data_IF_751560306122
#
_entry.id   IF_751560306122
#
_cell.length_a   1.000
_cell.length_b   1.000
_cell.length_c   1.000
_cell.angle_alpha   90.00
_cell.angle_beta   90.00
_cell.angle_gamma   90.00
#
_symmetry.space_group_name_H-M   'P 1'
#
loop_
_entity.id
_entity.type
_entity.pdbx_description
1 polymer ?
#
# COMPACT_ATOMS: atom_id res chain seq x y z
N UNK A 1 -28.34 13.44 15.19
CA UNK A 1 -26.65 13.61 15.00
C UNK A 1 -26.20 12.28 14.31
N UNK A 2 -26.77 10.98 14.95
CA UNK A 2 -25.86 9.77 14.55
C UNK A 2 -26.94 9.55 13.11
N UNK A 3 -28.38 9.26 13.48
CA UNK A 3 -29.19 9.07 12.31
C UNK A 3 -28.91 10.19 11.28
N UNK A 4 -28.18 11.16 11.57
CA UNK A 4 -28.32 12.06 10.24
C UNK A 4 -27.02 11.60 9.71
N UNK A 5 -26.07 11.66 10.20
CA UNK A 5 -24.71 11.05 9.85
C UNK A 5 -24.42 9.88 8.91
N UNK A 6 -25.66 8.98 9.10
CA UNK A 6 -26.01 7.44 8.08
C UNK A 6 -26.76 7.89 7.16
N UNK A 7 -27.27 9.00 6.90
CA UNK A 7 -27.80 10.23 5.92
C UNK A 7 -27.07 10.07 5.00
N UNK A 8 -27.17 9.44 3.30
CA UNK A 8 -25.75 10.17 2.52
C UNK A 8 -26.14 11.52 2.11
N UNK A 9 -26.78 12.34 2.42
CA UNK A 9 -27.10 13.40 2.33
C UNK A 9 -26.40 14.86 3.03
N UNK A 10 -26.21 14.00 4.39
CA UNK A 10 -25.85 14.71 5.24
C UNK A 10 -24.38 13.87 5.96
N UNK A 11 -23.94 12.77 5.35
CA UNK A 11 -22.44 12.64 6.13
C UNK A 11 -20.94 13.06 5.47
N UNK A 12 -21.45 14.17 4.39
CA UNK A 12 -20.29 14.97 4.07
C UNK A 12 -20.84 16.67 4.13
N UNK A 13 -21.52 16.91 5.05
CA UNK A 13 -21.82 18.30 5.68
C UNK A 13 -21.17 18.94 7.44
N UNK A 14 -20.98 19.64 7.53
CA UNK A 14 -20.31 20.00 8.75
C UNK A 14 -21.42 20.09 9.77
N UNK A 15 -21.36 19.25 11.07
CA UNK A 15 -21.84 19.39 12.09
C UNK A 15 -22.60 20.11 12.34
N UNK A 16 -22.70 21.93 11.88
CA UNK A 16 -23.16 23.09 12.35
C UNK A 16 -24.60 22.76 11.01
N UNK A 17 -24.32 22.16 10.09
CA UNK A 17 -25.00 22.47 9.04
C UNK A 17 -26.44 21.34 9.71
N UNK A 18 -26.38 20.27 10.52
CA UNK A 18 -27.31 19.10 11.02
C UNK A 18 -27.90 20.08 11.94
N UNK A 19 -26.98 21.13 12.91
CA UNK A 19 -27.25 21.55 14.15
C UNK A 19 -28.46 22.19 13.64
N UNK A 20 -28.23 23.31 12.56
CA UNK A 20 -29.04 24.02 12.06
C UNK A 20 -30.46 23.99 11.38
N UNK A 21 -30.91 22.34 11.18
CA UNK A 21 -32.08 22.27 10.25
C UNK A 21 -32.61 21.01 11.59
N UNK A 22 -31.91 21.01 12.68
CA UNK A 22 -33.36 20.68 14.26
C UNK A 22 -32.97 21.69 15.09
N UNK A 23 -32.59 23.15 14.99
CA UNK A 23 -32.54 24.43 15.65
C UNK A 23 -34.19 24.44 16.31
N UNK A 24 -35.23 24.29 15.26
CA UNK A 24 -36.21 24.23 15.83
C UNK A 24 -36.65 23.39 17.40
N UNK A 25 -36.26 22.05 16.79
CA UNK A 25 -36.79 20.92 17.75
C UNK A 25 -35.51 20.99 19.00
N UNK A 26 -34.51 21.68 19.20
CA UNK A 26 -33.50 21.53 20.25
C UNK A 26 -34.49 22.22 21.36
N UNK A 27 -33.85 21.83 22.40
CA UNK A 27 -34.30 22.48 23.91
C UNK A 27 -33.44 24.20 23.98
N UNK A 28 -33.84 25.14 24.63
CA UNK A 28 -33.23 26.19 24.26
C UNK A 28 -32.33 26.46 25.42
N UNK A 29 -31.47 26.86 24.46
CA UNK A 29 -29.39 26.75 24.80
C UNK A 29 -29.11 28.45 25.72
N UNK A 30 -28.22 28.31 26.54
CA UNK A 30 -27.82 29.22 27.02
C UNK A 30 -26.53 29.51 26.23
N UNK A 31 -26.43 31.32 25.64
CA UNK A 31 -25.32 31.71 25.50
C UNK A 31 -24.35 32.08 26.20
N UNK A 32 -23.20 31.13 25.89
CA UNK A 32 -22.18 31.50 27.10
C UNK A 32 -21.23 32.88 26.12
N UNK A 33 -21.38 33.89 26.27
CA UNK A 33 -20.28 34.90 25.71
C UNK A 33 -19.23 35.26 26.58
N UNK A 34 -18.03 34.69 25.31
CA UNK A 34 -16.40 34.52 25.64
C UNK A 34 -15.96 36.23 25.93
N UNK A 35 -15.25 36.44 26.35
CA UNK A 35 -14.52 38.38 26.22
C UNK A 35 -13.29 37.33 24.85
N UNK A 36 -13.43 38.70 23.91
CA UNK A 36 -12.07 38.63 23.31
C UNK A 36 -10.92 38.06 23.58
N UNK A 37 -10.59 36.90 22.92
CA UNK A 37 -9.06 36.45 22.91
C UNK A 37 -9.22 35.11 24.52
N UNK A 38 -10.63 34.96 24.46
CA UNK A 38 -10.86 34.00 25.72
C UNK A 38 -10.83 32.55 24.83
N UNK A 39 -10.59 32.95 24.09
CA UNK A 39 -10.98 31.28 22.97
C UNK A 39 -10.06 31.96 21.19
N UNK A 40 -9.21 31.24 20.75
CA UNK A 40 -8.44 31.55 19.96
C UNK A 40 -8.90 30.10 19.13
N UNK A 41 -8.58 30.29 17.60
CA UNK A 41 -8.59 29.09 16.64
C UNK A 41 -7.51 29.57 15.55
N UNK A 42 -7.01 28.19 15.33
CA UNK A 42 -5.95 28.58 14.38
C UNK A 42 -6.16 27.39 13.68
N UNK A 43 -5.89 28.00 11.74
CA UNK A 43 -5.97 27.12 11.11
C UNK A 43 -4.64 26.59 10.95
N UNK A 44 -3.85 26.81 11.41
CA UNK A 44 -2.51 26.52 10.54
C UNK A 44 -1.23 26.76 12.10
N UNK A 45 -0.13 25.64 11.89
CA UNK A 45 0.95 26.46 12.79
C UNK A 45 1.19 27.45 12.92
N UNK A 46 1.61 27.89 11.28
CA UNK A 46 2.09 29.26 11.49
C UNK A 46 1.38 30.29 12.59
N UNK A 47 0.41 30.02 12.33
CA UNK A 47 -0.98 30.92 13.23
C UNK A 47 -0.44 31.22 14.32
N UNK A 48 -0.88 29.71 15.31
CA UNK A 48 -0.54 29.07 16.53
C UNK A 48 1.49 29.74 16.73
N UNK A 49 2.05 29.44 15.86
CA UNK A 49 3.43 30.39 15.96
C UNK A 49 3.20 31.83 16.47
N UNK A 50 2.80 32.24 15.76
CA UNK A 50 2.65 33.84 15.68
C UNK A 50 1.86 34.41 17.02
N UNK A 51 0.90 33.31 17.59
CA UNK A 51 0.33 33.79 18.84
C UNK A 51 1.10 33.56 19.84
N UNK A 52 1.78 32.06 19.66
CA UNK A 52 2.18 32.17 21.12
C UNK A 52 3.95 31.27 20.71
N UNK A 53 4.73 32.01 20.91
CA UNK A 53 6.23 31.81 20.67
C UNK A 53 7.43 31.03 20.89
N UNK A 54 6.24 30.21 21.98
CA UNK A 54 7.22 28.74 22.71
C UNK A 54 6.66 27.57 21.84
N UNK A 55 5.61 28.08 20.58
CA UNK A 55 5.51 26.84 19.72
C UNK A 55 6.82 26.93 18.23
N UNK A 56 7.14 28.66 18.53
CA UNK A 56 8.24 28.86 17.12
C UNK A 56 9.46 27.72 17.48
N UNK A 57 9.81 27.47 18.65
CA UNK A 57 11.46 26.50 19.23
C UNK A 57 11.04 25.55 19.60
N UNK A 58 9.57 25.36 20.25
CA UNK A 58 9.73 23.59 20.71
C UNK A 58 8.22 23.38 20.41
N UNK A 59 7.41 22.73 19.65
CA UNK A 59 6.11 22.25 19.80
C UNK A 59 6.22 21.09 20.49
N UNK A 60 6.65 20.73 21.59
CA UNK A 60 6.34 19.84 22.54
C UNK A 60 6.01 18.44 21.64
N UNK A 61 5.87 18.30 20.61
CA UNK A 61 5.36 17.05 19.44
C UNK A 61 6.57 16.36 19.46
N UNK A 62 6.46 15.11 19.67
CA UNK A 62 7.05 14.05 19.14
C UNK A 62 7.32 13.72 17.87
N UNK A 63 6.50 13.78 17.10
CA UNK A 63 7.01 13.84 15.62
C UNK A 63 8.28 14.91 15.21
N UNK A 64 8.05 15.90 15.70
CA UNK A 64 8.83 16.76 15.30
C UNK A 64 10.51 16.68 16.34
N UNK A 65 10.39 15.59 17.73
CA UNK A 65 11.96 15.60 18.17
C UNK A 65 12.39 14.30 17.50
N UNK A 66 11.51 13.04 16.51
CA UNK A 66 11.75 12.24 15.66
C UNK A 66 12.61 12.84 14.80
N UNK A 67 12.14 13.71 13.79
CA UNK A 67 12.51 14.42 12.52
C UNK A 67 13.75 15.21 12.82
N UNK A 68 13.74 16.27 13.82
CA UNK A 68 15.48 16.47 15.02
C UNK A 68 16.47 15.80 15.09
N UNK A 69 16.04 14.56 16.04
CA UNK A 69 17.12 13.77 15.78
C UNK A 69 17.45 13.00 14.87
N UNK A 70 16.75 12.92 13.63
CA UNK A 70 17.22 11.99 12.64
C UNK A 70 17.95 12.65 11.80
N UNK A 71 17.82 14.03 11.59
CA UNK A 71 18.30 14.95 10.26
C UNK A 71 19.55 15.82 10.94
N UNK A 72 19.34 15.72 12.51
CA UNK A 72 20.62 16.66 13.50
C UNK A 72 19.86 18.23 13.14
N UNK A 73 18.94 18.74 12.95
CA UNK A 73 18.31 19.67 12.97
C UNK A 73 17.48 20.30 14.05
N UNK A 74 17.34 21.26 14.26
CA UNK A 74 16.66 21.93 15.07
C UNK A 74 14.92 22.26 14.43
N UNK A 75 13.55 22.46 15.59
CA UNK A 75 12.23 22.30 15.31
C UNK A 75 12.18 23.79 14.02
N UNK A 76 13.03 24.80 14.68
CA UNK A 76 12.81 26.31 13.06
C UNK A 76 13.45 25.90 11.92
N UNK A 77 14.29 24.33 12.32
CA UNK A 77 14.57 24.27 10.66
C UNK A 77 13.63 23.28 9.60
N UNK A 78 12.77 23.08 9.91
CA UNK A 78 11.95 22.53 9.52
C UNK A 78 10.46 23.30 8.90
N UNK A 79 10.38 23.41 7.44
CA UNK A 79 9.81 23.86 6.97
C UNK A 79 8.64 23.83 5.68
N UNK A 80 8.44 24.51 5.41
CA UNK A 80 7.05 23.68 4.40
C UNK A 80 6.53 22.72 4.28
N UNK A 81 5.87 22.42 5.73
CA UNK A 81 4.80 21.39 6.34
C UNK A 81 3.75 20.47 5.38
N UNK A 82 3.34 20.28 4.38
CA UNK A 82 2.06 19.79 3.42
C UNK A 82 1.94 18.19 3.53
N UNK A 83 0.67 18.05 4.48
CA UNK A 83 0.13 16.73 4.11
C UNK A 83 -0.29 15.95 3.19
N UNK A 84 0.06 14.74 2.98
CA UNK A 84 0.19 13.97 1.52
C UNK A 84 -1.35 13.07 1.99
N UNK A 85 -2.17 13.44 1.02
CA UNK A 85 -3.62 12.40 1.36
C UNK A 85 -3.69 11.22 0.97
N UNK A 86 -2.72 10.74 0.14
CA UNK A 86 -2.45 9.74 -0.62
C UNK A 86 -2.10 8.44 -0.16
N UNK A 87 -3.12 7.94 1.54
CA UNK A 87 -2.40 6.73 1.93
C UNK A 87 -3.49 5.99 2.83
N UNK A 88 -4.26 5.26 2.54
CA UNK A 88 -5.46 4.58 2.87
C UNK A 88 -5.29 3.94 4.60
N UNK A 89 -3.49 3.95 4.71
CA UNK A 89 -3.24 3.03 5.49
C UNK A 89 -2.17 3.81 7.06
N UNK A 90 -1.53 4.95 6.56
CA UNK A 90 -0.61 5.99 7.35
C UNK A 90 -0.96 7.03 6.94
N UNK A 91 -0.48 8.15 8.04
CA UNK A 91 -0.70 9.37 7.91
C UNK A 91 1.03 10.33 7.24
N UNK A 92 0.69 10.93 6.54
CA UNK A 92 2.50 11.50 6.33
C UNK A 92 2.45 12.71 5.39
N UNK A 93 3.03 13.37 5.45
CA UNK A 93 3.63 14.61 5.21
C UNK A 93 4.80 14.99 4.53
N UNK A 94 5.16 15.92 3.76
CA UNK A 94 6.39 16.30 3.42
C UNK A 94 6.73 17.64 4.08
N UNK A 95 7.84 17.87 4.26
CA UNK A 95 8.77 19.10 4.79
C UNK A 95 10.04 19.11 4.41
N UNK A 96 10.52 20.59 4.11
CA UNK A 96 11.28 20.97 4.02
C UNK A 96 12.76 21.10 5.10
N UNK A 97 13.54 20.50 5.23
CA UNK A 97 14.77 20.36 6.16
C UNK A 97 15.56 22.21 5.60
N UNK A 98 15.54 23.06 6.37
CA UNK A 98 16.11 24.32 6.06
C UNK A 98 17.58 24.71 6.33
N UNK A 99 18.23 23.15 6.90
CA UNK A 99 19.45 23.01 7.13
C UNK A 99 20.48 22.70 6.11
N UNK A 100 20.09 21.56 5.13
CA UNK A 100 20.38 20.94 4.06
C UNK A 100 19.42 21.11 2.93
N UNK A 101 18.43 21.99 2.74
CA UNK A 101 17.65 22.37 1.54
C UNK A 101 16.74 21.22 0.90
N UNK A 102 16.77 19.92 1.87
CA UNK A 102 16.14 19.10 0.95
C UNK A 102 14.60 18.89 1.36
N UNK A 103 13.97 18.12 0.42
CA UNK A 103 12.37 17.70 1.31
C UNK A 103 12.38 16.39 1.80
N UNK A 104 11.79 16.08 2.50
CA UNK A 104 11.40 14.61 3.17
C UNK A 104 9.79 14.46 3.40
N UNK A 105 9.61 13.33 3.89
CA UNK A 105 8.61 12.95 4.09
C UNK A 105 8.43 11.72 5.17
N UNK A 106 7.60 12.92 6.44
CA UNK A 106 7.42 11.72 7.70
C UNK A 106 6.42 11.07 7.30
N UNK A 107 6.00 9.66 7.84
CA UNK A 107 5.30 8.42 7.68
C UNK A 107 5.33 8.28 9.10
N UNK A 108 4.21 8.52 9.65
CA UNK A 108 3.36 8.08 10.96
C UNK A 108 2.20 6.43 10.75
N UNK A 109 2.86 5.59 11.36
CA UNK A 109 1.55 3.95 11.12
C UNK A 109 0.91 5.26 11.21
N UNK A 110 -0.82 3.99 10.44
CA UNK A 110 -2.14 5.10 11.01
C UNK A 110 -2.96 3.46 12.28
N UNK A 111 -3.58 3.91 12.84
CA UNK A 111 -4.13 3.51 13.87
C UNK A 111 -4.70 1.97 13.79
N UNK A 112 -4.24 0.64 14.18
CA UNK A 112 -4.75 -0.76 13.92
C UNK A 112 -4.15 -1.22 13.07
N UNK A 113 -2.90 -0.79 12.35
CA UNK A 113 -1.71 -1.48 11.39
C UNK A 113 -1.10 -2.28 12.12
N UNK A 114 -0.89 -2.32 13.02
CA UNK A 114 0.28 -2.95 13.89
C UNK A 114 -0.78 -4.60 14.03
N UNK A 115 -1.79 -5.05 13.40
CA UNK A 115 -2.47 -5.92 13.57
C UNK A 115 -2.23 -6.95 12.11
N UNK A 116 -1.55 -5.98 11.44
CA UNK A 116 -1.17 -6.87 9.95
C UNK A 116 -0.09 -6.40 9.51
N UNK A 117 0.49 -5.50 9.55
CA UNK A 117 2.16 -4.79 9.24
C UNK A 117 3.12 -5.59 10.27
N UNK A 118 4.04 -6.07 9.79
CA UNK A 118 5.16 -6.37 10.71
C UNK A 118 6.30 -5.65 10.31
N UNK A 119 6.13 -4.62 11.21
CA UNK A 119 7.43 -3.45 11.41
C UNK A 119 8.75 -3.85 11.59
N UNK A 120 9.68 -4.59 12.12
CA UNK A 120 10.46 -5.76 11.76
C UNK A 120 10.53 -5.86 10.48
N UNK A 121 9.91 -6.77 9.71
CA UNK A 121 9.97 -7.21 8.48
C UNK A 121 10.32 -6.12 7.50
N UNK A 122 9.28 -4.90 7.85
CA UNK A 122 9.36 -3.61 7.19
C UNK A 122 10.51 -3.18 7.11
N UNK A 123 11.44 -2.35 8.74
CA UNK A 123 12.65 -2.41 8.79
C UNK A 123 13.68 -3.17 8.09
N UNK A 124 13.88 -4.45 7.88
CA UNK A 124 14.43 -5.03 7.19
C UNK A 124 14.87 -4.96 6.17
N UNK A 125 13.68 -5.38 5.22
CA UNK A 125 13.33 -4.83 3.92
C UNK A 125 13.60 -3.80 3.24
N UNK A 126 13.63 -2.56 4.16
CA UNK A 126 14.04 -1.48 3.68
C UNK A 126 15.67 -0.74 3.85
N UNK A 127 16.21 -2.18 4.44
CA UNK A 127 17.52 -1.92 4.82
C UNK A 127 18.49 -2.77 3.60
N UNK A 128 17.44 -3.87 3.01
CA UNK A 128 17.78 -4.21 1.60
C UNK A 128 17.40 -3.67 1.04
N UNK A 129 16.51 -3.15 0.86
CA UNK A 129 16.40 -1.89 -0.43
C UNK A 129 17.57 -1.21 -0.94
N UNK A 130 17.81 -0.31 0.39
CA UNK A 130 18.42 0.80 0.31
C UNK A 130 20.08 0.22 -0.64
N UNK A 131 20.89 -0.98 0.58
CA UNK A 131 21.96 -2.05 -0.10
C UNK A 131 22.03 -2.30 -1.69
N UNK A 132 20.80 -2.44 -1.92
CA UNK A 132 20.65 -3.02 -3.34
C UNK A 132 20.04 -1.53 -4.39
N UNK A 133 20.10 -0.41 -4.05
CA UNK A 133 19.60 0.80 -4.88
C UNK A 133 18.19 0.83 -5.21
N UNK A 134 17.54 -0.51 -4.75
CA UNK A 134 16.03 -0.48 -4.95
C UNK A 134 15.00 0.77 -4.91
N UNK A 135 15.09 1.19 -3.19
CA UNK A 135 14.86 2.23 -2.65
C UNK A 135 15.70 3.51 -2.50
N UNK A 136 15.98 4.66 -3.23
CA UNK A 136 16.85 5.31 -2.99
C UNK A 136 16.23 6.63 -1.96
N UNK A 137 15.35 6.60 -1.61
CA UNK A 137 14.82 7.56 -0.82
C UNK A 137 14.93 7.07 0.78
N UNK A 138 15.03 6.22 1.07
CA UNK A 138 14.80 5.45 2.35
C UNK A 138 16.22 6.58 3.06
N UNK A 139 15.79 7.03 4.49
CA UNK A 139 16.69 7.69 5.22
C UNK A 139 16.75 7.12 6.57
N UNK A 140 15.53 6.63 7.52
CA UNK A 140 15.65 6.18 8.69
C UNK A 140 14.19 5.80 8.87
N UNK A 141 14.11 4.63 9.81
CA UNK A 141 12.54 3.89 10.62
C UNK A 141 12.98 3.68 12.00
N UNK A 142 12.08 3.67 12.45
CA UNK A 142 12.00 3.40 13.81
C UNK A 142 11.29 1.95 13.65
N UNK A 143 11.77 0.68 14.16
CA UNK A 143 11.35 -0.82 14.31
C UNK A 143 10.78 -0.86 14.91
N UNK A 144 10.17 -0.12 16.14
CA UNK A 144 9.40 -0.23 17.13
C UNK A 144 7.69 0.32 16.99
N UNK A 145 8.24 1.30 16.18
CA UNK A 145 7.06 2.47 16.52
C UNK A 145 6.58 2.89 15.02
N UNK A 146 7.10 2.32 13.84
CA UNK A 146 7.06 2.27 12.60
C UNK A 146 7.28 3.35 12.06
N UNK A 147 7.35 4.20 12.58
CA UNK A 147 7.36 5.78 11.84
C UNK A 147 9.05 6.22 10.94
N UNK A 148 8.91 6.68 9.67
CA UNK A 148 9.73 6.34 9.10
C UNK A 148 10.09 7.56 8.10
N UNK A 149 11.18 8.33 8.05
CA UNK A 149 11.42 9.47 7.36
C UNK A 149 11.95 8.95 5.87
N UNK A 150 12.17 9.32 4.90
CA UNK A 150 12.30 9.10 3.46
C UNK A 150 12.39 10.86 3.16
N UNK A 151 13.26 10.62 1.69
CA UNK A 151 13.23 11.72 1.19
C UNK A 151 12.67 12.13 0.13
N UNK A 152 11.96 13.18 -0.37
CA UNK A 152 10.86 13.24 -1.04
C UNK A 152 11.49 13.21 -2.74
N UNK A 153 10.75 12.72 -3.38
CA UNK A 153 11.21 12.34 -5.29
C UNK A 153 10.08 13.28 -5.10
N UNK A 154 10.89 14.73 -5.93
CA UNK A 154 10.72 15.80 -6.75
C UNK A 154 10.19 15.44 -8.04
N UNK A 155 9.29 15.98 -8.44
CA UNK A 155 8.35 16.10 -9.95
C UNK A 155 8.48 13.98 -10.01
N UNK A 156 8.03 13.76 -9.20
CA UNK A 156 7.70 12.11 -9.76
C UNK A 156 6.48 11.63 -9.78
N UNK A 157 5.86 10.70 -11.24
CA UNK A 157 5.05 10.01 -11.57
C UNK A 157 4.82 9.15 -11.48
N UNK A 158 4.32 7.71 -11.29
CA UNK A 158 3.83 6.69 -11.19
C UNK A 158 4.41 5.95 -12.23
N UNK A 159 4.39 4.80 -12.20
CA UNK A 159 4.72 3.88 -13.65
C UNK A 159 3.61 3.70 -14.36
N UNK A 160 4.13 4.28 -15.69
CA UNK A 160 2.91 4.05 -16.97
C UNK A 160 3.77 1.98 -17.29
N UNK A 161 2.44 1.16 -17.05
CA UNK A 161 2.67 0.10 -17.31
C UNK A 161 2.44 -0.68 -18.52
N UNK A 162 1.79 0.17 -19.14
CA UNK A 162 1.57 0.23 -20.63
C UNK A 162 2.42 0.52 -21.09
N UNK A 163 3.66 1.40 -21.14
CA UNK A 163 4.62 1.87 -21.38
C UNK A 163 5.99 0.15 -21.42
N UNK A 164 6.33 -0.31 -22.58
CA UNK A 164 6.94 -1.44 -22.95
C UNK A 164 8.64 -1.32 -21.91
N UNK A 165 8.93 -0.19 -22.20
CA UNK A 165 10.33 0.49 -21.43
C UNK A 165 10.41 0.48 -20.14
N UNK A 166 9.63 1.41 -19.80
CA UNK A 166 9.38 1.54 -18.53
C UNK A 166 8.62 0.30 -17.61
N UNK A 167 7.54 -0.77 -18.15
CA UNK A 167 7.55 -1.75 -17.76
C UNK A 167 8.56 -2.92 -17.04
N UNK A 168 9.91 -2.82 -18.53
CA UNK A 168 10.56 -3.35 -18.78
C UNK A 168 11.79 -2.97 -17.36
N UNK A 169 11.67 -1.91 -17.08
CA UNK A 169 12.69 -1.40 -16.12
C UNK A 169 12.42 -1.47 -14.34
N UNK A 170 10.80 -1.28 -14.43
CA UNK A 170 10.06 -1.96 -13.13
C UNK A 170 10.42 -3.36 -13.13
N UNK A 171 10.21 -4.06 -13.85
CA UNK A 171 10.37 -5.61 -13.57
C UNK A 171 12.22 -6.32 -13.55
N UNK A 172 12.79 -5.40 -14.20
CA UNK A 172 13.94 -5.33 -13.96
C UNK A 172 14.74 -4.90 -12.51
N UNK A 173 13.41 -4.24 -11.48
CA UNK A 173 14.14 -3.59 -10.16
C UNK A 173 13.65 -5.43 -9.60
N UNK A 174 12.33 -5.82 -9.68
CA UNK A 174 12.08 -7.07 -9.25
C UNK A 174 13.27 -8.12 -9.45
N UNK A 175 13.44 -8.43 -10.85
CA UNK A 175 14.31 -9.67 -10.96
C UNK A 175 15.57 -9.18 -10.12
N UNK A 176 16.48 -8.10 -9.99
CA UNK A 176 17.30 -7.01 -9.00
C UNK A 176 16.72 -7.74 -7.40
N UNK A 177 15.96 -7.32 -6.99
CA UNK A 177 15.66 -8.13 -5.40
C UNK A 177 15.82 -9.67 -5.59
N UNK A 178 14.74 -10.38 -6.57
CA UNK A 178 15.01 -11.75 -6.29
C UNK A 178 16.49 -12.23 -6.77
N UNK A 179 16.84 -12.05 -7.36
CA UNK A 179 18.02 -12.85 -7.82
C UNK A 179 19.12 -12.39 -6.73
N UNK A 180 18.96 -11.05 -5.85
CA UNK A 180 20.05 -10.84 -4.45
C UNK A 180 19.49 -12.27 -3.32
N UNK A 181 18.37 -13.28 -4.16
CA UNK A 181 18.31 -14.43 -3.05
C UNK A 181 18.53 -13.96 -2.01
N UNK A 182 18.22 -12.69 -0.98
CA UNK A 182 18.12 -12.47 0.43
C UNK A 182 17.08 -13.07 0.83
N UNK A 183 17.26 -13.78 2.03
CA UNK A 183 16.65 -14.99 3.14
C UNK A 183 16.08 -13.63 3.95
N UNK A 184 14.60 -14.21 4.72
CA UNK A 184 14.36 -13.23 5.60
C UNK A 184 13.46 -14.28 6.85
N UNK A 185 13.29 -13.71 8.01
CA UNK A 185 12.80 -14.56 8.97
C UNK A 185 11.11 -14.55 9.38
N UNK A 186 10.84 -13.74 8.11
CA UNK A 186 9.50 -12.77 8.23
C UNK A 186 8.33 -13.53 6.95
N UNK A 187 7.49 -14.29 6.94
CA UNK A 187 7.19 -14.99 6.36
C UNK A 187 5.95 -14.20 5.30
N UNK A 188 5.72 -14.07 4.65
CA UNK A 188 4.57 -13.21 3.47
C UNK A 188 4.41 -14.54 2.22
N UNK A 189 3.28 -14.70 2.47
CA UNK A 189 2.13 -15.86 1.39
C UNK A 189 1.15 -15.46 1.02
N UNK A 190 0.99 -15.36 -0.49
CA UNK A 190 -0.10 -14.69 -1.09
C UNK A 190 -0.98 -15.31 -0.94
N UNK A 191 -0.81 -17.04 -0.54
CA UNK A 191 -2.28 -17.78 -0.95
C UNK A 191 -2.68 -17.98 1.09
N UNK A 192 -1.89 -17.36 2.21
CA UNK A 192 -2.13 -17.44 3.05
C UNK A 192 -2.72 -16.26 3.40
N UNK A 193 -2.20 -14.70 2.59
CA UNK A 193 -3.55 -13.65 2.47
C UNK A 193 -5.03 -14.12 2.29
N UNK A 194 -4.82 -15.34 1.12
CA UNK A 194 -5.96 -15.35 0.75
C UNK A 194 -7.37 -16.46 1.53
N UNK A 195 -6.44 -16.86 2.39
CA UNK A 195 -7.57 -18.12 2.91
C UNK A 195 -7.91 -16.80 4.47
N UNK A 196 -6.92 -15.83 5.02
CA UNK A 196 -7.51 -14.73 5.75
C UNK A 196 -8.94 -13.93 5.23
N UNK A 197 -8.58 -14.05 4.08
CA UNK A 197 -9.75 -13.03 3.30
C UNK A 197 -11.15 -13.61 3.51
N UNK A 198 -10.78 -14.88 2.92
CA UNK A 198 -11.68 -15.96 3.11
C UNK A 198 -12.38 -16.46 3.76
N UNK A 199 -11.32 -16.42 5.43
CA UNK A 199 -12.03 -16.62 7.10
C UNK A 199 -13.37 -15.50 6.71
N UNK A 200 -12.24 -14.25 6.81
CA UNK A 200 -13.44 -13.21 7.08
C UNK A 200 -14.84 -12.85 6.19
N UNK A 201 -14.90 -13.68 4.81
CA UNK A 201 -15.65 -13.37 4.02
C UNK A 201 -16.75 -14.49 4.34
N UNK A 202 -16.14 -15.62 5.02
CA UNK A 202 -17.06 -16.54 5.53
C UNK A 202 -18.21 -16.18 6.74
N UNK A 203 -16.90 -15.14 8.19
CA UNK A 203 -17.79 -15.08 8.96
C UNK A 203 -18.61 -13.62 8.74
N UNK A 204 -18.69 -13.11 7.97
CA UNK A 204 -20.05 -12.40 7.35
C UNK A 204 -20.74 -12.65 6.62
N UNK A 205 -20.37 -13.79 5.88
CA UNK A 205 -21.60 -14.48 4.76
C UNK A 205 -21.96 -14.39 3.57
N UNK A 206 -20.51 -13.82 3.11
CA UNK A 206 -20.74 -13.59 1.80
C UNK A 206 -19.75 -13.98 1.20
N UNK A 207 -19.96 -15.60 1.08
CA UNK A 207 -19.47 -16.73 0.33
C UNK A 207 -20.73 -17.52 -0.09
N UNK A 208 -21.77 -17.12 -0.53
CA UNK A 208 -23.18 -17.69 -1.10
C UNK A 208 -22.98 -17.41 -2.58
N UNK A 209 -21.93 -17.24 -3.28
CA UNK A 209 -22.13 -17.12 -4.78
C UNK A 209 -21.92 -18.69 -5.41
N UNK A 210 -23.23 -18.22 -6.11
CA UNK A 210 -22.90 -20.16 -6.56
C UNK A 210 -21.32 -20.90 -6.98
N UNK A 211 -20.96 -20.37 -7.36
CA UNK A 211 -19.30 -20.49 -8.29
C UNK A 211 -18.17 -20.45 -7.21
N UNK A 212 -18.50 -19.86 -6.12
CA UNK A 212 -17.49 -19.19 -4.89
C UNK A 212 -16.32 -20.21 -4.62
N UNK A 213 -17.07 -21.47 -4.02
CA UNK A 213 -16.43 -22.72 -3.79
C UNK A 213 -15.72 -23.46 -5.06
N UNK A 214 -16.31 -23.27 -5.99
CA UNK A 214 -15.57 -24.46 -7.20
C UNK A 214 -14.28 -23.55 -7.66
N UNK A 215 -14.74 -21.97 -7.64
CA UNK A 215 -13.45 -21.01 -7.70
C UNK A 215 -12.09 -21.24 -6.56
N UNK A 216 -12.59 -21.60 -5.45
CA UNK A 216 -11.69 -21.79 -4.15
C UNK A 216 -11.25 -23.00 -4.56
N UNK A 217 -11.82 -23.80 -4.93
CA UNK A 217 -11.11 -25.48 -4.97
C UNK A 217 -9.91 -25.58 -6.09
N UNK A 218 -10.23 -24.58 -7.36
CA UNK A 218 -9.68 -24.36 -8.39
C UNK A 218 -8.32 -24.09 -8.38
N UNK A 219 -8.53 -22.93 -7.06
CA UNK A 219 -7.18 -22.45 -7.33
C UNK A 219 -6.20 -22.97 -5.93
N UNK A 220 -6.90 -23.82 -4.98
CA UNK A 220 -6.28 -24.24 -4.25
C UNK A 220 -5.32 -25.74 -5.25
N UNK A 221 -6.05 -25.87 -5.67
CA UNK A 221 -5.46 -27.35 -6.61
C UNK A 221 -4.20 -26.72 -7.18
N UNK A 222 -4.59 -25.87 -7.97
CA UNK A 222 -3.79 -24.88 -8.67
C UNK A 222 -2.42 -24.34 -7.92
N UNK A 223 -2.75 -24.00 -6.79
CA UNK A 223 -1.34 -23.55 -5.87
C UNK A 223 -0.76 -24.37 -4.68
N UNK A 224 -1.15 -25.93 -5.39
CA UNK A 224 -0.37 -27.44 -4.96
C UNK A 224 0.48 -27.65 -5.75
N UNK A 225 -0.29 -27.02 -7.18
CA UNK A 225 0.75 -27.60 -8.06
C UNK A 225 1.89 -26.62 -7.89
N UNK A 226 2.22 -25.70 -7.53
CA UNK A 226 2.90 -24.74 -7.48
C UNK A 226 3.94 -24.71 -6.47
N UNK A 227 3.59 -25.90 -5.39
CA UNK A 227 4.31 -26.10 -4.21
C UNK A 227 5.47 -27.87 -4.67
N UNK A 228 5.24 -28.18 -5.60
CA UNK A 228 5.82 -29.08 -6.74
C UNK A 228 6.82 -28.75 -7.13
N UNK A 229 6.35 -27.45 -7.46
CA UNK A 229 7.82 -26.66 -8.68
C UNK A 229 8.88 -26.50 -8.17
N UNK A 230 8.96 -26.65 -6.21
CA UNK A 230 9.79 -26.30 -5.97
C UNK A 230 11.21 -24.75 -6.24
N UNK A 231 9.98 -23.97 -6.09
CA UNK A 231 10.59 -22.25 -6.65
C UNK A 231 11.23 -21.94 -5.70
N UNK A 232 12.05 -20.88 -6.50
CA UNK A 232 12.68 -20.07 -4.98
C UNK A 232 11.62 -19.23 -4.29
N UNK A 233 12.05 -19.48 -3.12
CA UNK A 233 11.52 -18.83 -2.44
C UNK A 233 12.85 -17.55 -1.62
N UNK A 234 12.67 -16.25 -1.49
CA UNK A 234 13.16 -15.12 -1.20
C UNK A 234 12.45 -14.12 -0.34
N UNK A 235 13.22 -13.05 0.12
CA UNK A 235 12.67 -11.65 0.54
C UNK A 235 11.58 -11.29 -0.99
N UNK A 236 10.61 -10.93 -0.82
CA UNK A 236 9.68 -10.07 -2.12
C UNK A 236 9.52 -8.52 -1.31
N UNK A 237 8.75 -7.89 -2.58
CA UNK A 237 8.26 -6.69 -2.38
C UNK A 237 6.87 -7.01 -1.24
N UNK A 238 6.09 -8.11 -2.20
CA UNK A 238 5.10 -8.16 -1.73
C UNK A 238 3.40 -7.11 -2.03
N UNK A 239 4.33 -6.05 -2.26
CA UNK A 239 3.06 -4.73 -2.90
C UNK A 239 3.52 -4.17 -4.14
N UNK A 240 4.29 -4.74 -4.94
CA UNK A 240 4.82 -4.41 -6.05
C UNK A 240 3.97 -3.65 -7.26
N UNK A 241 3.21 -2.54 -6.94
CA UNK A 241 2.43 -2.14 -7.41
C UNK A 241 2.44 -1.29 -8.45
N UNK A 242 2.38 -0.78 -9.12
CA UNK A 242 2.54 1.20 -10.47
C UNK A 242 2.66 2.04 -9.53
N UNK A 243 1.80 2.17 -8.78
CA UNK A 243 1.90 3.05 -7.76
C UNK A 243 3.22 3.21 -6.47
N UNK A 244 3.58 2.32 -6.63
CA UNK A 244 4.76 2.12 -5.90
C UNK A 244 6.19 2.20 -6.33
N UNK A 245 6.36 2.44 -8.15
CA UNK A 245 7.16 2.45 -8.55
C UNK A 245 7.24 4.14 -9.35
N UNK A 246 7.88 5.14 -8.47
CA UNK A 246 8.14 6.62 -8.53
C UNK A 246 9.42 6.70 -9.59
N UNK A 247 9.06 7.45 -10.58
CA UNK A 247 9.97 7.52 -11.71
C UNK A 247 9.92 9.46 -11.55
N UNK A 248 11.53 9.34 -11.60
CA UNK A 248 11.69 10.73 -11.76
C UNK A 248 12.73 11.12 -12.12
N UNK A 249 12.44 11.97 -13.85
CA UNK A 249 13.58 11.65 -14.98
C UNK A 249 14.04 10.56 -15.54
N UNK A 250 15.31 9.70 -15.41
CA UNK A 250 15.81 8.68 -16.11
C UNK A 250 15.40 7.81 -14.81
N UNK A 251 15.47 8.23 -13.52
CA UNK A 251 15.41 7.49 -12.53
C UNK A 251 14.13 6.48 -11.93
N UNK A 252 14.21 5.34 -11.76
CA UNK A 252 12.93 4.76 -10.82
C UNK A 252 13.54 4.13 -9.61
N UNK A 253 12.53 4.41 -8.70
CA UNK A 253 12.95 3.71 -7.08
C UNK A 253 11.37 3.20 -7.07
N UNK A 254 11.58 1.92 -5.99
CA UNK A 254 10.32 1.00 -5.96
C UNK A 254 10.28 1.36 -3.99
N UNK A 255 9.24 1.78 -3.79
CA UNK A 255 8.75 2.59 -2.13
C UNK A 255 7.68 1.58 -1.34
N UNK A 256 7.79 2.03 -0.06
CA UNK A 256 6.52 0.91 0.46
C UNK A 256 6.64 -0.28 0.66
N UNK A 257 7.27 -0.85 1.34
CA UNK A 257 8.21 -2.29 1.59
C UNK A 257 7.11 -2.89 2.97
N UNK A 258 6.16 -2.29 3.32
CA UNK A 258 5.57 -2.27 4.22
C UNK A 258 4.53 -4.08 4.47
N UNK A 259 4.58 -4.25 3.49
CA UNK A 259 3.84 -5.80 3.19
C UNK A 259 5.04 -7.23 3.05
N UNK A 260 6.62 -6.28 2.99
CA UNK A 260 7.34 -7.23 2.09
C UNK A 260 7.78 -8.04 3.34
N UNK A 261 8.16 -9.70 2.63
CA UNK A 261 8.43 -10.68 3.32
C UNK A 261 9.01 -12.28 2.31
N UNK A 262 9.36 -13.17 3.21
CA UNK A 262 9.87 -14.17 2.36
C UNK A 262 8.95 -15.05 2.32
N UNK A 263 8.49 -15.26 0.95
CA UNK A 263 7.65 -16.47 -0.21
C UNK A 263 8.20 -16.60 -1.74
N UNK A 264 7.64 -17.18 -2.27
CA UNK A 264 7.74 -17.49 -3.77
C UNK A 264 8.12 -15.97 -4.58
N UNK A 265 9.05 -16.25 -5.34
CA UNK A 265 9.44 -15.05 -6.44
C UNK A 265 8.11 -14.33 -7.13
N UNK A 266 7.49 -15.57 -7.85
CA UNK A 266 6.34 -15.46 -8.30
C UNK A 266 5.05 -14.88 -7.73
N UNK A 267 5.35 -14.52 -6.40
CA UNK A 267 3.86 -13.78 -5.72
C UNK A 267 3.90 -12.39 -6.61
N UNK A 268 5.26 -11.57 -6.32
CA UNK A 268 5.40 -10.19 -6.66
C UNK A 268 5.34 -9.98 -8.49
N UNK A 269 5.29 -10.79 -8.66
CA UNK A 269 4.96 -10.60 -10.66
C UNK A 269 3.82 -11.04 -11.05
N UNK A 270 3.23 -12.06 -10.22
CA UNK A 270 1.67 -12.44 -9.92
C UNK A 270 0.38 -11.41 -9.86
N UNK A 271 1.23 -10.50 -8.25
CA UNK A 271 0.71 -9.46 -7.85
C UNK A 271 0.07 -8.17 -8.93
N UNK A 272 1.79 -8.09 -9.37
CA UNK A 272 1.78 -6.69 -10.17
C UNK A 272 0.95 -7.26 -11.78
N UNK A 273 1.08 -8.11 -12.47
CA UNK A 273 0.06 -8.43 -13.54
C UNK A 273 -1.53 -8.31 -13.02
N UNK A 274 -1.62 -8.96 -11.69
CA UNK A 274 -3.35 -9.13 -11.54
C UNK A 274 -3.82 -7.74 -11.37
N UNK A 275 -2.89 -6.81 -10.34
CA UNK A 275 -3.23 -5.57 -10.55
C UNK A 275 -2.77 -4.30 -11.38
N UNK A 276 -2.31 -4.91 -12.53
CA UNK A 276 -1.80 -3.59 -13.77
C UNK A 276 -2.96 -3.60 -14.77
N UNK A 277 -4.20 -4.69 -14.91
CA UNK A 277 -5.19 -4.49 -15.79
C UNK A 277 -4.22 -5.34 -17.38
N UNK A 278 -3.49 -5.50 -17.14
CA UNK A 278 -2.62 -6.09 -18.77
C UNK A 278 -3.54 -7.43 -18.96
N UNK A 279 -3.84 -7.06 -20.68
CA UNK A 279 -4.29 -7.69 -21.30
C UNK A 279 -3.19 -9.36 -21.41
N UNK A 280 -3.78 -10.44 -21.87
CA UNK A 280 -2.63 -11.77 -21.72
C UNK A 280 -1.09 -11.34 -22.33
N UNK A 281 -1.14 -10.89 -23.75
CA UNK A 281 -0.24 -10.00 -24.60
C UNK A 281 0.49 -9.69 -23.93
N UNK A 282 0.68 -9.06 -22.83
CA UNK A 282 1.10 -7.66 -22.38
C UNK A 282 1.56 -8.86 -21.17
N UNK A 283 0.94 -9.34 -20.15
CA UNK A 283 1.57 -10.49 -19.50
C UNK A 283 2.17 -11.26 -19.88
N UNK A 284 2.11 -11.81 -20.92
CA UNK A 284 3.18 -12.18 -21.43
C UNK A 284 4.79 -11.69 -21.80
N UNK A 285 4.67 -10.56 -22.33
CA UNK A 285 5.75 -9.63 -22.46
C UNK A 285 6.42 -8.88 -20.81
N UNK A 286 5.68 -9.03 -19.69
CA UNK A 286 6.25 -8.79 -18.39
C UNK A 286 6.46 -10.22 -18.07
N UNK A 287 5.79 -11.43 -17.97
CA UNK A 287 6.78 -12.81 -17.78
C UNK A 287 8.34 -12.39 -18.25
N UNK A 288 8.59 -12.64 -19.47
CA UNK A 288 9.88 -12.28 -20.20
C UNK A 288 10.90 -11.16 -19.93
N UNK A 289 10.32 -10.10 -19.77
CA UNK A 289 10.91 -8.66 -19.46
C UNK A 289 11.65 -9.00 -17.97
N UNK A 290 10.51 -9.47 -16.66
CA UNK A 290 11.03 -10.32 -15.38
C UNK A 290 12.25 -11.59 -16.10
N UNK A 291 12.22 -12.42 -16.62
CA UNK A 291 13.05 -13.12 -17.06
C UNK A 291 14.13 -12.86 -17.27
N UNK A 292 14.12 -11.74 -18.24
CA UNK A 292 15.32 -11.74 -19.21
C UNK A 292 15.89 -12.68 -20.29
N UNK A 293 14.93 -13.55 -20.54
CA UNK A 293 14.72 -14.80 -21.85
C UNK A 293 13.16 -14.78 -22.01
N UNK A 294 13.08 -15.66 -22.80
CA UNK A 294 11.63 -16.53 -23.28
C UNK A 294 11.35 -17.34 -22.25
N UNK A 295 10.67 -17.62 -21.48
CA UNK A 295 10.32 -18.36 -20.31
C UNK A 295 10.33 -19.48 -20.87
N UNK A 296 10.78 -20.94 -20.77
CA UNK A 296 10.32 -22.51 -20.26
C UNK A 296 9.14 -22.10 -20.10
N UNK A 297 8.48 -23.75 -20.15
CA UNK A 297 7.00 -24.16 -19.77
C UNK A 297 6.53 -24.39 -18.43
N UNK A 298 7.71 -24.68 -17.96
CA UNK A 298 7.93 -25.02 -16.04
C UNK A 298 7.60 -23.45 -15.62
N UNK A 299 8.40 -22.68 -16.04
CA UNK A 299 8.55 -21.13 -15.61
C UNK A 299 7.08 -20.11 -15.93
N UNK A 300 6.67 -20.74 -17.36
CA UNK A 300 5.47 -20.10 -17.66
C UNK A 300 4.21 -20.25 -17.05
N UNK A 301 4.23 -21.87 -16.30
CA UNK A 301 3.25 -22.56 -15.49
C UNK A 301 2.94 -21.84 -14.50
N UNK A 302 4.05 -21.97 -13.60
CA UNK A 302 4.32 -21.44 -12.61
C UNK A 302 4.15 -19.85 -12.08
N UNK A 303 4.69 -18.91 -13.27
CA UNK A 303 3.86 -17.39 -13.38
C UNK A 303 2.56 -17.44 -13.60
N UNK A 304 2.07 -18.29 -13.92
CA UNK A 304 0.56 -17.84 -14.50
C UNK A 304 -0.66 -18.63 -13.64
N UNK A 305 0.08 -19.65 -12.93
CA UNK A 305 -0.50 -19.84 -11.63
C UNK A 305 -0.27 -18.86 -10.40
N UNK A 306 0.48 -18.25 -10.27
CA UNK A 306 1.17 -17.32 -9.26
C UNK A 306 -0.23 -15.71 -9.77
N UNK A 307 -0.18 -15.64 -11.27
CA UNK A 307 -0.74 -14.44 -11.32
C UNK A 307 -2.50 -14.91 -11.30
N UNK A 308 -2.61 -16.09 -11.46
CA UNK A 308 -4.38 -16.71 -11.16
C UNK A 308 -4.95 -16.77 -9.84
N UNK A 309 -3.30 -17.02 -8.30
CA UNK A 309 -3.36 -17.08 -7.08
C UNK A 309 -3.28 -15.64 -6.21
N UNK A 310 -2.78 -14.56 -7.08
CA UNK A 310 -2.46 -13.62 -6.96
C UNK A 310 -4.24 -12.65 -7.16
N UNK A 311 -4.70 -12.68 -8.54
CA UNK A 311 -6.32 -12.44 -8.83
C UNK A 311 -7.37 -12.67 -7.97
N UNK A 312 -7.26 -14.48 -7.42
CA UNK A 312 -8.04 -14.48 -6.45
C UNK A 312 -7.68 -13.93 -5.08
N UNK A 313 -6.90 -13.78 -4.42
CA UNK A 313 -6.64 -12.52 -3.45
C UNK A 313 -7.17 -11.58 -3.28
N UNK A 314 -6.60 -10.99 -4.36
CA UNK A 314 -7.41 -9.79 -4.42
C UNK A 314 -9.07 -9.80 -4.75
N UNK A 315 -9.69 -10.86 -5.64
CA UNK A 315 -10.79 -10.76 -5.98
C UNK A 315 -11.81 -11.08 -4.46
N UNK A 316 -10.91 -12.00 -3.42
CA UNK A 316 -11.30 -12.00 -1.87
C UNK A 316 -11.02 -10.60 -1.20
N UNK A 317 -10.23 -10.09 -1.21
CA UNK A 317 -10.31 -8.72 -0.78
C UNK A 317 -10.64 -7.85 -1.19
N UNK A 318 -11.07 -7.31 -2.36
CA UNK A 318 -12.15 -6.59 -3.29
C UNK A 318 -13.95 -7.01 -1.84
N UNK A 319 -14.46 -8.53 -2.16
CA UNK A 319 -15.38 -8.72 -2.01
C UNK A 319 -15.68 -8.50 -0.38
N UNK A 320 -14.56 -8.38 0.52
CA UNK A 320 -14.69 -8.09 1.81
C UNK A 320 -14.56 -6.79 2.13
N UNK A 321 -13.71 -6.08 1.28
CA UNK A 321 -14.16 -3.78 1.41
C UNK A 321 -15.31 -3.70 0.86
N UNK A 322 -16.29 -4.71 -0.10
CA UNK A 322 -17.57 -4.38 -0.66
C UNK A 322 -18.37 -4.43 0.53
N UNK A 323 -18.22 -5.68 1.05
CA UNK A 323 -18.91 -6.27 2.08
C UNK A 323 -19.00 -4.77 3.64
N UNK A 324 -17.64 -4.17 3.30
CA UNK A 324 -17.34 -2.88 4.47
C UNK A 324 -17.70 -1.51 3.84
N UNK A 325 -18.41 -1.71 2.79
CA UNK A 325 -18.84 -0.43 2.08
C UNK A 325 -17.76 0.51 1.50
N UNK A 326 -17.36 -0.05 0.89
CA UNK A 326 -15.71 0.03 0.05
C UNK A 326 -16.05 0.18 -1.35
N UNK A 327 -16.34 0.87 -2.23
CA UNK A 327 -16.12 0.52 -3.64
C UNK A 327 -15.40 0.12 -4.76
N UNK A 328 -14.73 -1.00 -4.87
CA UNK A 328 -13.60 -1.18 -5.61
C UNK A 328 -13.79 -1.19 -6.92
N UNK A 329 -15.05 -0.90 -7.84
CA UNK A 329 -15.29 -0.38 -9.04
C UNK A 329 -15.21 -2.22 -9.64
N UNK A 330 -14.27 -1.66 -11.22
CA UNK A 330 -14.29 -2.69 -11.77
C UNK A 330 -13.51 -3.79 -11.71
N UNK A 331 -12.54 -3.63 -10.54
CA UNK A 331 -11.21 -4.47 -10.57
C UNK A 331 -11.83 -6.00 -9.42
N UNK A 332 -13.44 -5.80 -8.73
CA UNK A 332 -13.85 -7.21 -8.40
C UNK A 332 -13.93 -7.97 -9.58
N UNK A 333 -14.45 -7.80 -10.65
CA UNK A 333 -15.12 -8.67 -11.68
C UNK A 333 -13.75 -8.56 -12.85
N UNK A 334 -13.00 -7.77 -12.56
CA UNK A 334 -11.35 -7.75 -13.20
C UNK A 334 -10.74 -9.22 -12.48
N UNK A 335 -10.58 -8.87 -11.23
CA UNK A 335 -9.56 -10.24 -10.73
C UNK A 335 -10.29 -11.91 -10.58
N UNK A 336 -11.80 -11.87 -10.70
CA UNK A 336 -12.59 -12.95 -10.68
C UNK A 336 -11.93 -13.40 -12.31
N UNK A 337 -12.56 -12.68 -13.36
CA UNK A 337 -11.87 -13.26 -14.41
C UNK A 337 -10.88 -13.64 -14.94
N UNK A 338 -9.94 -13.06 -14.28
CA UNK A 338 -8.20 -13.14 -14.29
C UNK A 338 -8.24 -14.74 -13.09
N UNK A 339 -8.57 -14.65 -12.27
CA UNK A 339 -8.43 -15.73 -11.52
C UNK A 339 -8.46 -17.24 -12.76
N UNK A 340 -9.84 -17.08 -12.89
CA UNK A 340 -10.63 -18.13 -14.36
C UNK A 340 -9.38 -18.23 -15.22
N UNK A 341 -9.39 -17.25 -16.12
CA UNK A 341 -8.28 -17.20 -17.68
C UNK A 341 -6.78 -17.64 -17.14
N UNK A 342 -6.61 -17.40 -16.04
CA UNK A 342 -4.97 -17.50 -16.17
C UNK A 342 -4.89 -19.17 -15.42
N UNK A 343 -5.98 -19.47 -14.28
CA UNK A 343 -5.49 -20.83 -13.64
C UNK A 343 -6.01 -21.69 -14.83
N UNK A 344 -7.05 -21.48 -15.99
CA UNK A 344 -7.13 -22.50 -17.05
C UNK A 344 -5.64 -22.49 -18.04
N UNK A 345 -5.29 -21.29 -18.14
CA UNK A 345 -3.80 -21.48 -18.79
C UNK A 345 -2.72 -22.66 -18.00
N UNK A 346 -2.64 -22.30 -16.74
CA UNK A 346 -1.66 -22.77 -15.76
C UNK A 346 -1.84 -24.48 -16.04
N UNK A 347 -3.57 -24.31 -15.79
CA UNK A 347 -4.07 -26.11 -15.40
C UNK A 347 -3.14 -26.39 -16.71
N UNK A 348 -3.78 -25.89 -17.60
CA UNK A 348 -3.53 -26.38 -19.52
C UNK A 348 -2.08 -27.02 -19.62
N UNK A 349 -0.83 -26.20 -19.10
CA UNK A 349 0.42 -26.76 -18.77
C UNK A 349 0.88 -27.51 -18.03
N UNK A 350 0.50 -27.17 -16.67
CA UNK A 350 0.63 -28.64 -15.65
C UNK A 350 0.02 -30.01 -16.13
N UNK A 351 -1.20 -30.61 -17.08
CA UNK A 351 -1.80 -31.22 -17.44
C UNK A 351 -1.10 -31.94 -18.92
N UNK A 352 -0.10 -30.94 -19.48
CA UNK A 352 0.41 -31.06 -20.57
C UNK A 352 1.67 -32.61 -20.70
N UNK A 353 2.12 -32.41 -19.19
CA UNK A 353 3.72 -33.71 -18.79
C UNK A 353 2.84 -34.74 -18.50
#
# INVERSE_FOLDING_TARGET
MIEEYEKEETRMGYWEDVYLRHISDLPPMKIHRYAPHDIEEFDSLAELREFDSRYINDTGCRIMRNICSVLSCEEKDIEDIVVLKNGMTNSSFRFRCGRDGRRYVYRHPGDGTEAFINRQSEYFSMQVAKKLELDTTFVHMDAEEGWKISYFVEDARILDYHNPAELSKALGILARLHQANIQSEFPYRLWDQANDFLDKIQKIGKDDTADFYVLHERINGLYLHTLEDKWPECLNHCDALAANFLISGDDMTLIDWEYSGQGDTAQDLGSFIACSDLDYEEAMFAIKAYLGHEPSVEELRHFLAYTAIASYCWYLWAIYQESNGVDTGEFLKLWYDYSYMYSEKALALYSAE
#
